data_IF_802435709102
#
_entry.id   IF_802435709102
#
_cell.length_a   1.000
_cell.length_b   1.000
_cell.length_c   1.000
_cell.angle_alpha   90.00
_cell.angle_beta   90.00
_cell.angle_gamma   90.00
#
_symmetry.space_group_name_H-M   'P 1'
#
loop_
_entity.id
_entity.type
_entity.pdbx_description
1 polymer ?
#
# COMPACT_ATOMS: atom_id res chain seq x y z
N UNK A 1 47.62 44.65 -8.27
CA UNK A 1 47.30 44.70 -6.98
C UNK A 1 46.17 44.13 -6.11
N UNK A 2 45.61 43.03 -6.07
CA UNK A 2 45.99 42.31 -4.32
C UNK A 2 44.28 42.86 -3.86
N UNK A 3 43.25 42.00 -3.23
CA UNK A 3 43.55 40.81 -2.95
C UNK A 3 42.02 40.33 -2.93
N UNK A 4 41.50 38.95 -3.31
CA UNK A 4 41.07 37.94 -2.77
C UNK A 4 40.09 37.73 -1.54
N UNK A 5 38.67 37.59 -1.42
CA UNK A 5 38.45 36.01 -0.65
C UNK A 5 37.17 36.35 -0.16
N UNK A 6 36.39 35.48 -0.23
CA UNK A 6 35.76 34.22 0.34
C UNK A 6 34.44 33.75 -0.46
N UNK A 7 34.10 32.80 -0.82
CA UNK A 7 33.12 31.68 -0.91
C UNK A 7 32.69 30.86 0.00
N UNK A 8 31.67 31.15 0.63
CA UNK A 8 31.40 29.84 1.67
C UNK A 8 30.20 29.51 1.17
N UNK A 9 30.74 28.23 0.85
CA UNK A 9 29.57 26.53 0.36
C UNK A 9 29.76 26.24 1.31
N UNK A 10 28.46 25.79 2.23
CA UNK A 10 28.38 25.05 3.22
C UNK A 10 28.42 23.74 2.83
N UNK A 11 28.41 22.71 2.92
CA UNK A 11 28.95 21.46 2.68
C UNK A 11 27.90 20.66 3.89
N UNK A 12 27.04 20.70 4.21
CA UNK A 12 26.58 19.79 5.25
C UNK A 12 27.12 18.14 4.87
N UNK A 13 27.88 17.84 5.57
CA UNK A 13 28.54 16.23 5.63
C UNK A 13 27.82 15.35 6.03
N UNK A 14 27.64 14.26 4.42
CA UNK A 14 26.97 13.03 5.29
C UNK A 14 27.84 12.05 5.34
N UNK A 15 27.49 11.59 6.78
CA UNK A 15 28.07 10.56 7.49
C UNK A 15 27.41 9.23 6.78
N UNK A 16 28.87 8.71 6.08
CA UNK A 16 29.03 7.45 5.54
C UNK A 16 29.45 6.60 6.73
N UNK A 17 28.44 5.87 7.73
CA UNK A 17 28.84 4.61 8.53
C UNK A 17 28.57 3.88 7.62
N UNK A 18 30.17 3.24 7.30
CA UNK A 18 30.42 1.73 6.39
C UNK A 18 30.17 0.99 7.25
N UNK A 19 29.37 0.37 7.04
CA UNK A 19 29.60 -1.21 8.28
C UNK A 19 29.61 -2.50 7.11
N UNK A 20 30.77 -2.88 6.73
CA UNK A 20 31.12 -3.90 6.24
C UNK A 20 30.06 -5.44 6.54
N UNK A 21 29.57 -5.95 5.86
CA UNK A 21 29.11 -6.93 6.59
C UNK A 21 29.12 -8.12 5.08
N UNK A 22 29.56 -9.01 4.80
CA UNK A 22 29.77 -10.29 3.86
C UNK A 22 28.64 -10.71 3.50
N UNK A 23 28.47 -10.58 1.96
CA UNK A 23 27.70 -11.59 1.23
C UNK A 23 27.87 -12.94 1.77
N UNK A 24 27.32 -13.98 2.36
CA UNK A 24 27.02 -15.43 2.14
C UNK A 24 25.76 -15.95 1.55
N UNK A 25 25.93 -16.40 0.29
CA UNK A 25 25.80 -16.91 -0.46
C UNK A 25 24.76 -18.24 -0.17
N UNK A 26 23.49 -18.51 0.23
CA UNK A 26 23.14 -19.89 0.77
C UNK A 26 22.34 -20.12 -0.42
N UNK A 27 22.35 -21.53 -0.76
CA UNK A 27 22.02 -22.02 -2.32
C UNK A 27 20.13 -22.30 -1.79
N UNK A 28 19.83 -22.05 -3.57
CA UNK A 28 18.27 -22.12 -3.29
C UNK A 28 18.00 -23.48 -2.92
N UNK A 29 16.94 -23.50 -2.28
CA UNK A 29 16.66 -25.15 -2.17
C UNK A 29 14.60 -25.03 -2.68
N UNK A 30 14.43 -25.79 -3.02
CA UNK A 30 12.94 -25.62 -3.96
C UNK A 30 11.81 -25.68 -2.81
N UNK A 31 10.92 -24.40 -2.70
CA UNK A 31 9.78 -24.89 -2.26
C UNK A 31 8.56 -24.66 -3.24
N UNK A 32 8.13 -26.06 -3.64
CA UNK A 32 7.27 -26.19 -4.34
C UNK A 32 6.03 -25.93 -3.61
N UNK A 33 5.34 -25.00 -4.47
CA UNK A 33 3.63 -24.74 -4.27
C UNK A 33 2.80 -25.94 -4.19
N UNK A 34 1.68 -25.93 -2.82
CA UNK A 34 1.27 -27.18 -2.79
C UNK A 34 -0.05 -26.94 -3.41
N UNK A 35 -0.60 -26.48 -4.32
CA UNK A 35 -1.92 -26.32 -4.65
C UNK A 35 -2.32 -26.74 -6.15
N UNK A 36 -1.47 -27.88 -6.68
CA UNK A 36 -1.78 -28.17 -8.31
C UNK A 36 -1.39 -29.89 -8.44
N UNK A 37 -2.38 -31.03 -7.74
CA UNK A 37 -2.64 -31.93 -7.83
C UNK A 37 -3.74 -33.04 -7.61
N UNK A 38 -4.96 -33.00 -8.54
CA UNK A 38 -5.99 -33.65 -8.38
C UNK A 38 -6.74 -33.95 -9.63
N UNK A 39 -6.16 -34.88 -10.32
CA UNK A 39 -7.41 -35.62 -11.19
C UNK A 39 -6.79 -37.03 -10.60
N UNK A 40 -8.36 -37.82 -10.73
CA UNK A 40 -8.43 -38.96 -10.21
C UNK A 40 -9.36 -39.43 -9.62
N UNK A 41 -10.49 -40.17 -10.36
CA UNK A 41 -12.11 -40.51 -10.83
C UNK A 41 -11.83 -41.95 -9.45
N UNK A 42 -12.86 -41.79 -8.81
CA UNK A 42 -13.87 -43.06 -8.89
C UNK A 42 -15.04 -43.73 -7.85
N UNK A 43 -15.92 -44.22 -7.97
CA UNK A 43 -16.92 -44.64 -7.41
C UNK A 43 -17.38 -44.64 -5.68
N UNK A 44 -18.71 -44.49 -5.63
CA UNK A 44 -19.99 -45.14 -4.83
C UNK A 44 -19.45 -45.37 -2.96
N UNK A 45 -20.60 -44.77 -2.22
CA UNK A 45 -21.71 -45.50 -1.63
C UNK A 45 -22.55 -44.66 -1.07
N UNK A 46 -23.68 -44.63 -1.13
CA UNK A 46 -24.90 -44.30 -0.19
C UNK A 46 -24.71 -43.77 1.08
N UNK A 47 -26.07 -43.07 1.36
CA UNK A 47 -26.68 -42.61 2.74
C UNK A 47 -25.70 -41.76 3.73
N UNK A 48 -26.53 -40.54 3.85
CA UNK A 48 -26.89 -40.03 5.15
C UNK A 48 -27.34 -38.53 4.92
N UNK A 49 -28.64 -38.29 4.81
CA UNK A 49 -28.72 -36.99 5.10
C UNK A 49 -28.48 -36.16 6.30
N UNK A 50 -27.90 -35.70 6.67
CA UNK A 50 -28.49 -34.25 7.73
C UNK A 50 -28.66 -33.06 7.43
N UNK A 51 -29.89 -32.79 7.80
CA UNK A 51 -30.46 -31.19 7.87
C UNK A 51 -29.35 -30.44 9.03
N UNK A 52 -28.74 -29.32 7.96
CA UNK A 52 -28.24 -28.75 8.72
C UNK A 52 -28.16 -27.04 7.91
N UNK A 53 -28.55 -26.24 8.40
CA UNK A 53 -28.30 -24.77 8.20
C UNK A 53 -27.42 -24.40 7.23
N UNK A 54 -28.03 -23.37 6.19
CA UNK A 54 -27.16 -22.26 5.26
C UNK A 54 -26.16 -21.76 6.27
N UNK A 55 -24.77 -22.34 5.83
CA UNK A 55 -23.63 -21.78 6.51
C UNK A 55 -24.08 -20.25 5.57
N UNK A 56 -23.94 -18.80 6.66
CA UNK A 56 -24.09 -17.79 6.00
C UNK A 56 -23.00 -17.37 5.52
N UNK A 57 -23.41 -17.46 3.95
CA UNK A 57 -21.83 -16.89 2.98
C UNK A 57 -21.37 -15.99 3.64
N UNK A 58 -19.87 -15.67 3.14
CA UNK A 58 -19.23 -14.20 3.59
C UNK A 58 -19.63 -13.61 2.39
N UNK A 59 -20.75 -14.13 1.54
CA UNK A 59 -20.86 -12.71 0.36
C UNK A 59 -21.87 -11.55 1.46
N UNK A 60 -22.00 -11.85 2.39
CA UNK A 60 -22.44 -10.33 3.08
C UNK A 60 -21.54 -10.00 3.92
N UNK A 61 -19.99 -10.04 3.54
CA UNK A 61 -18.92 -9.35 4.47
C UNK A 61 -18.98 -7.79 3.50
N UNK A 62 -19.77 -6.81 3.98
CA UNK A 62 -19.48 -5.36 4.60
C UNK A 62 -19.87 -4.23 2.93
N UNK A 63 -21.09 -4.77 2.23
CA UNK A 63 -21.39 -3.71 1.36
C UNK A 63 -21.84 -2.11 1.97
N UNK A 64 -21.95 -1.56 3.25
CA UNK A 64 -22.03 -1.09 3.79
C UNK A 64 -20.51 -0.53 4.47
N UNK A 65 -19.08 -0.96 4.37
CA UNK A 65 -18.01 -0.95 5.06
C UNK A 65 -17.80 -0.14 4.35
N UNK A 66 -16.43 0.68 4.31
CA UNK A 66 -15.38 1.37 3.93
C UNK A 66 -14.79 1.25 2.67
N UNK A 67 -14.81 -0.33 2.49
CA UNK A 67 -14.04 -1.19 1.52
C UNK A 67 -15.62 -1.17 0.08
N UNK A 68 -16.98 -0.98 0.54
CA UNK A 68 -18.35 -1.41 -0.06
C UNK A 68 -17.88 -1.19 -1.33
N UNK A 69 -17.27 -0.09 -1.82
CA UNK A 69 -17.14 0.87 -3.05
C UNK A 69 -16.08 0.19 -4.36
N UNK A 70 -15.12 -0.91 -3.27
CA UNK A 70 -14.05 -1.97 -4.45
C UNK A 70 -14.73 -3.59 -4.03
N UNK A 71 -15.25 -3.68 -3.24
CA UNK A 71 -16.13 -5.03 -3.45
C UNK A 71 -17.42 -4.95 -4.60
N UNK A 72 -17.99 -3.75 -4.32
CA UNK A 72 -19.11 -3.66 -6.12
C UNK A 72 -18.50 -3.24 -7.50
N UNK A 73 -16.81 -3.46 -7.37
CA UNK A 73 -15.77 -3.68 -8.72
C UNK A 73 -15.26 -4.87 -8.36
N UNK A 74 -15.45 -5.86 -7.64
CA UNK A 74 -14.52 -7.24 -7.67
C UNK A 74 -15.42 -7.95 -8.70
N UNK A 75 -14.98 -8.32 -9.75
CA UNK A 75 -15.43 -8.98 -10.74
C UNK A 75 -14.85 -10.44 -10.57
N UNK A 76 -14.46 -10.84 -9.59
CA UNK A 76 -13.97 -12.46 -9.01
C UNK A 76 -14.08 -12.97 -7.70
N UNK A 77 -13.75 -13.93 -7.50
CA UNK A 77 -13.90 -14.57 -5.97
C UNK A 77 -12.81 -14.34 -5.83
N UNK A 78 -11.64 -14.09 -6.15
CA UNK A 78 -10.32 -13.66 -6.25
C UNK A 78 -9.89 -12.56 -5.31
N UNK A 79 -10.87 -11.35 -6.32
CA UNK A 79 -10.50 -10.28 -5.83
C UNK A 79 -11.53 -9.87 -4.74
N UNK A 80 -13.06 -10.58 -4.81
CA UNK A 80 -13.65 -10.42 -3.26
C UNK A 80 -12.69 -10.82 -1.85
N UNK A 81 -11.60 -12.36 -2.04
CA UNK A 81 -10.72 -12.74 -1.02
C UNK A 81 -10.01 -11.51 -0.46
N UNK A 82 -9.10 -10.96 -1.62
CA UNK A 82 -8.19 -10.41 -1.37
C UNK A 82 -8.33 -8.81 -0.79
N UNK A 83 -9.57 -8.30 -1.26
CA UNK A 83 -9.95 -7.21 -0.69
C UNK A 83 -10.48 -7.32 0.60
N UNK A 84 -10.84 -8.71 1.10
CA UNK A 84 -11.31 -8.90 2.66
C UNK A 84 -10.13 -9.20 3.33
N UNK A 85 -9.12 -10.01 3.01
CA UNK A 85 -7.80 -9.85 3.46
C UNK A 85 -7.36 -8.58 3.94
N UNK A 86 -7.52 -7.38 2.47
CA UNK A 86 -6.80 -6.15 2.84
C UNK A 86 -6.97 -5.20 3.79
N UNK A 87 -9.18 -5.16 3.95
CA UNK A 87 -9.77 -4.76 4.91
C UNK A 87 -9.15 -5.23 6.87
N UNK A 88 -8.52 -6.41 6.71
CA UNK A 88 -8.09 -6.62 8.11
C UNK A 88 -6.85 -6.22 8.26
N UNK A 89 -6.17 -5.63 7.36
CA UNK A 89 -5.08 -4.59 7.58
C UNK A 89 -5.02 -3.54 8.36
N UNK A 90 -5.06 -3.56 9.89
CA UNK A 90 -4.70 -2.42 10.47
C UNK A 90 -3.99 -1.40 11.09
N UNK A 91 -2.62 -1.66 10.48
CA UNK A 91 -1.07 -0.86 10.22
C UNK A 91 -1.35 0.20 10.19
N UNK A 92 -2.12 0.74 9.98
CA UNK A 92 -2.61 2.75 10.29
C UNK A 92 -3.81 2.50 10.75
N UNK A 93 -4.59 1.68 11.73
CA UNK A 93 -5.50 2.14 12.24
C UNK A 93 -6.95 2.06 11.47
N UNK A 94 -8.27 2.53 11.27
CA UNK A 94 -9.25 2.80 10.99
C UNK A 94 -9.16 3.32 9.38
N UNK A 95 -9.26 2.88 8.06
CA UNK A 95 -8.84 3.27 6.94
C UNK A 95 -9.21 2.35 6.02
N UNK A 96 -8.64 2.62 4.82
CA UNK A 96 -8.82 2.15 3.35
C UNK A 96 -7.50 1.80 2.79
N UNK A 97 -6.39 0.80 2.32
CA UNK A 97 -5.71 0.57 1.43
C UNK A 97 -5.83 1.05 0.18
N UNK A 98 -6.56 2.25 -0.01
CA UNK A 98 -7.42 2.94 -1.47
C UNK A 98 -6.38 2.46 -2.73
N UNK A 99 -4.64 2.54 -2.45
CA UNK A 99 -4.23 1.89 -3.96
C UNK A 99 -3.95 0.50 -4.10
N UNK A 100 -4.27 -0.39 -2.81
CA UNK A 100 -3.78 -1.54 -2.85
C UNK A 100 -5.61 -2.29 -3.24
N UNK A 101 -6.14 -1.89 -2.82
CA UNK A 101 -7.44 -1.76 -3.46
C UNK A 101 -7.80 -1.35 -4.46
N UNK A 102 -7.75 -0.64 -4.71
CA UNK A 102 -7.53 -0.28 -6.74
C UNK A 102 -7.00 -1.44 -7.33
N UNK A 103 -5.60 -1.57 -7.36
CA UNK A 103 -4.85 -2.72 -7.70
C UNK A 103 -5.52 -3.64 -7.85
N UNK A 104 -6.12 -4.38 -6.57
CA UNK A 104 -6.82 -5.86 -6.70
C UNK A 104 -8.05 -5.82 -7.97
N UNK A 105 -8.72 -4.50 -7.36
CA UNK A 105 -9.85 -4.59 -8.54
C UNK A 105 -9.72 -4.45 -9.76
N UNK A 106 -8.44 -4.24 -10.66
CA UNK A 106 -7.39 -3.45 -11.46
C UNK A 106 -8.37 -2.50 -12.10
N UNK A 107 -8.31 -1.40 -11.21
CA UNK A 107 -8.53 -0.23 -11.52
C UNK A 107 -7.04 0.44 -11.31
N UNK A 108 -6.36 0.21 -11.05
CA UNK A 108 -4.77 0.80 -10.80
C UNK A 108 -3.58 -0.20 -11.21
N UNK A 109 -2.46 0.00 -11.97
CA UNK A 109 -1.73 -1.43 -12.19
C UNK A 109 -0.82 -1.34 -11.09
N UNK A 110 -0.91 -2.66 -10.62
CA UNK A 110 0.14 -3.46 -9.54
C UNK A 110 1.26 -2.60 -9.05
N UNK A 111 2.09 -2.12 -10.64
CA UNK A 111 3.34 -2.27 -10.28
C UNK A 111 3.53 -0.67 -11.10
N UNK A 112 1.93 0.26 -10.90
CA UNK A 112 2.24 1.84 -11.21
C UNK A 112 3.17 2.34 -10.32
N UNK A 113 3.08 3.56 -11.04
CA UNK A 113 4.32 4.95 -10.69
C UNK A 113 3.99 4.79 -9.05
N UNK A 114 4.85 5.22 -8.15
CA UNK A 114 4.72 5.75 -6.93
C UNK A 114 5.45 6.99 -6.23
N UNK A 115 5.40 7.55 -5.70
CA UNK A 115 5.46 8.78 -5.13
C UNK A 115 7.28 9.22 -4.77
N UNK A 116 7.53 9.56 -5.41
CA UNK A 116 9.27 9.16 -5.01
C UNK A 116 9.08 10.23 -4.08
N UNK A 117 10.36 10.41 -2.89
CA UNK A 117 10.55 11.56 -1.64
C UNK A 117 11.21 12.48 -2.28
N UNK A 118 11.84 12.54 -3.86
CA UNK A 118 12.22 13.73 -4.15
C UNK A 118 11.17 14.30 -4.64
N UNK A 119 10.24 13.84 -5.90
CA UNK A 119 8.88 14.77 -6.44
C UNK A 119 7.95 14.87 -4.75
N UNK A 120 7.81 14.34 -3.96
CA UNK A 120 7.11 14.77 -2.93
C UNK A 120 7.77 16.25 -2.20
N UNK A 121 9.14 16.13 -2.00
CA UNK A 121 9.83 17.44 -1.26
C UNK A 121 9.57 18.81 -2.64
N UNK A 122 10.22 17.80 -3.72
CA UNK A 122 9.61 19.13 -4.80
C UNK A 122 8.10 19.47 -4.96
N UNK A 123 7.35 19.30 -5.15
CA UNK A 123 5.91 19.26 -5.10
C UNK A 123 5.51 20.08 -3.52
N UNK A 124 5.70 19.69 -2.56
CA UNK A 124 5.27 20.17 -1.44
C UNK A 124 5.87 21.43 -1.08
N UNK A 125 7.09 21.82 -1.53
CA UNK A 125 7.71 22.81 -1.57
C UNK A 125 7.08 24.14 -2.54
N UNK A 126 6.72 23.98 -3.85
CA UNK A 126 6.59 24.41 -4.85
C UNK A 126 4.73 24.78 -4.46
N UNK A 127 3.92 23.88 -4.01
CA UNK A 127 2.64 24.21 -3.69
C UNK A 127 2.13 24.56 -2.49
N UNK A 128 1.29 25.10 -2.15
CA UNK A 128 1.06 26.40 -1.28
C UNK A 128 -0.12 25.84 -0.55
N UNK A 129 -0.75 25.25 -1.31
CA UNK A 129 -2.19 24.53 -0.88
C UNK A 129 -2.35 22.83 -0.91
N UNK A 130 -3.12 22.32 0.15
CA UNK A 130 -2.49 21.35 0.07
C UNK A 130 -3.71 19.97 -0.68
N UNK A 131 -4.98 20.67 -0.91
CA UNK A 131 -5.55 20.14 -2.04
C UNK A 131 -4.95 20.26 -3.29
N UNK A 132 -3.74 20.68 -3.57
CA UNK A 132 -3.34 20.66 -5.00
C UNK A 132 -2.33 20.01 -4.66
N UNK A 133 -1.22 19.88 -3.55
CA UNK A 133 -0.34 18.81 -2.82
C UNK A 133 -0.94 17.64 -3.24
N UNK A 134 -1.87 17.12 -3.26
CA UNK A 134 -2.87 16.07 -2.92
C UNK A 134 -3.18 15.66 -4.63
N UNK A 135 -3.94 16.38 -5.46
CA UNK A 135 -4.19 16.42 -6.62
C UNK A 135 -3.09 16.02 -7.44
N UNK A 136 -1.16 16.95 -6.68
CA UNK A 136 -0.40 16.60 -7.91
C UNK A 136 0.20 15.22 -7.45
N UNK A 137 -0.19 14.60 -6.37
CA UNK A 137 0.29 13.33 -5.75
C UNK A 137 -0.27 12.35 -6.41
N UNK A 138 -1.74 12.80 -6.53
CA UNK A 138 -2.69 11.84 -6.95
C UNK A 138 -2.22 12.02 -8.58
N UNK A 139 -1.76 12.42 -9.32
CA UNK A 139 -1.36 12.42 -10.58
C UNK A 139 -0.23 11.79 -10.81
N UNK A 140 0.63 11.45 -10.14
CA UNK A 140 1.77 10.64 -9.94
C UNK A 140 1.64 9.16 -9.62
N UNK A 141 0.86 8.83 -8.73
CA UNK A 141 0.51 7.42 -7.98
C UNK A 141 -0.95 6.75 -8.50
N UNK A 142 -1.66 7.87 -8.53
CA UNK A 142 -2.92 7.50 -9.53
C UNK A 142 -3.60 7.67 -8.03
N UNK A 143 -3.56 7.59 -6.72
CA UNK A 143 -3.87 7.48 -5.45
C UNK A 143 -3.54 7.45 -4.20
N UNK A 144 -3.95 8.14 -2.93
CA UNK A 144 -3.59 7.59 -2.24
C UNK A 144 -3.19 6.46 -1.91
N UNK A 145 -2.17 6.02 -1.28
CA UNK A 145 -2.08 4.20 -0.40
C UNK A 145 -2.88 3.94 0.87
N UNK A 146 -3.33 4.87 1.46
CA UNK A 146 -4.08 4.93 2.53
C UNK A 146 -4.84 6.10 2.92
N UNK A 147 -6.44 6.14 3.23
CA UNK A 147 -6.99 7.15 3.38
C UNK A 147 -8.06 6.41 5.11
N UNK A 148 -7.97 7.53 5.87
CA UNK A 148 -8.54 7.37 6.78
C UNK A 148 -8.42 8.11 7.76
N UNK A 149 -8.84 7.46 9.40
CA UNK A 149 -8.75 8.07 10.72
C UNK A 149 -9.95 8.69 11.34
N UNK A 150 -9.83 8.28 12.49
CA UNK A 150 -10.78 8.38 13.31
C UNK A 150 -11.33 10.16 13.59
N UNK A 151 -12.40 10.84 13.18
CA UNK A 151 -12.64 12.18 13.20
C UNK A 151 -11.44 13.09 12.37
N UNK A 152 -10.43 12.83 11.81
CA UNK A 152 -9.35 13.34 11.86
C UNK A 152 -9.05 12.59 9.90
N UNK A 153 -9.01 13.38 8.81
CA UNK A 153 -9.43 12.66 7.77
C UNK A 153 -7.45 12.91 7.51
N UNK A 154 -7.27 11.72 6.73
CA UNK A 154 -5.95 11.46 6.57
C UNK A 154 -5.41 10.80 5.38
N UNK A 155 -4.86 11.92 4.80
CA UNK A 155 -4.49 10.57 3.36
C UNK A 155 -2.79 10.45 3.65
N UNK A 156 -2.28 9.08 3.28
CA UNK A 156 -0.58 8.66 3.64
C UNK A 156 -0.19 8.25 2.14
N UNK A 157 1.03 8.94 1.68
CA UNK A 157 1.39 8.68 0.48
C UNK A 157 2.82 7.91 0.91
N UNK A 158 3.29 6.92 0.56
CA UNK A 158 4.85 6.26 0.67
C UNK A 158 5.67 6.72 -0.20
N UNK A 159 6.92 6.96 0.59
CA UNK A 159 7.97 7.69 -0.92
C UNK A 159 8.65 6.30 -1.35
N UNK A 160 8.46 5.59 -0.65
CA UNK A 160 9.33 4.42 -1.32
C UNK A 160 8.25 3.33 -1.39
N UNK A 161 8.87 2.10 -1.83
CA UNK A 161 7.96 0.46 -1.82
C UNK A 161 7.51 -0.50 -0.36
N UNK A 162 9.08 -0.08 0.58
CA UNK A 162 8.91 -0.32 1.50
C UNK A 162 8.15 -0.04 2.86
N UNK A 163 7.79 1.23 2.47
CA UNK A 163 6.67 2.32 3.45
C UNK A 163 7.24 2.44 4.61
N UNK A 164 8.49 2.82 4.38
CA UNK A 164 9.12 3.64 5.71
C UNK A 164 9.28 4.82 5.95
N UNK A 165 8.96 5.66 4.65
CA UNK A 165 8.55 6.81 4.49
C UNK A 165 7.42 7.69 3.94
N UNK A 166 6.56 8.50 4.26
CA UNK A 166 5.27 8.42 3.75
C UNK A 166 5.56 10.29 3.66
N UNK A 167 4.85 10.79 2.93
CA UNK A 167 3.84 12.41 3.13
C UNK A 167 1.83 11.72 3.89
N UNK A 168 2.24 12.84 4.25
CA UNK A 168 0.88 12.61 5.09
C UNK A 168 0.01 14.01 4.64
N UNK A 169 -1.41 14.00 4.40
CA UNK A 169 -1.99 15.12 4.67
C UNK A 169 -3.45 14.86 5.86
N UNK A 170 -3.14 15.50 6.41
CA UNK A 170 -4.26 15.50 7.38
C UNK A 170 -5.11 16.83 7.68
N UNK A 171 -6.50 16.78 7.80
CA UNK A 171 -7.23 17.85 8.17
C UNK A 171 -6.93 19.03 7.10
N UNK A 172 -6.26 18.55 5.65
CA UNK A 172 -5.86 19.55 4.51
C UNK A 172 -4.33 20.79 5.26
N UNK A 173 -3.59 19.50 6.54
CA UNK A 173 -2.21 20.16 6.67
C UNK A 173 -1.40 19.35 6.48
N UNK A 174 -0.13 19.58 5.45
CA UNK A 174 0.60 18.53 4.85
C UNK A 174 2.03 18.38 6.02
N UNK A 175 1.75 16.94 6.71
CA UNK A 175 2.37 16.68 7.77
C UNK A 175 3.65 15.57 6.78
N UNK A 176 4.82 15.89 6.87
CA UNK A 176 5.70 15.05 6.32
C UNK A 176 6.49 14.35 7.26
N UNK A 177 6.10 12.84 7.50
CA UNK A 177 6.46 11.88 8.54
C UNK A 177 7.74 11.18 7.97
N UNK A 178 8.35 10.80 8.55
CA UNK A 178 9.84 10.37 8.46
C UNK A 178 9.50 8.74 9.52
N UNK A 179 10.57 7.91 9.18
CA UNK A 179 10.17 6.75 9.32
C UNK A 179 9.24 6.17 10.07
N UNK A 180 8.49 5.27 9.28
CA UNK A 180 7.11 4.64 9.72
C UNK A 180 7.36 3.37 10.15
N UNK A 181 7.85 2.76 11.30
CA UNK A 181 7.80 1.61 12.09
C UNK A 181 6.28 0.97 12.69
#
# INVERSE_FOLDING_TARGET
MNKAAHLIASACAVVLVSTSSAAVWASATDVAAPWLSGTGSSADALHATPVSSPAASPEEASRDGLYAAFYRKAASASQTAALQALEQDRSLGRGVWTREALAIVGALPKEGPRLSAADAARIVSALKQPADVRRAFDAIAGAPDWEGGDRVHRAVYFTGSDRTQAVCIVNGTIVHVGTIR
#
